data_IF_298301478937
#
_entry.id   IF_298301478937
#
_cell.length_a   1.000
_cell.length_b   1.000
_cell.length_c   1.000
_cell.angle_alpha   90.00
_cell.angle_beta   90.00
_cell.angle_gamma   90.00
#
_symmetry.space_group_name_H-M   'P 1'
#
loop_
_entity.id
_entity.type
_entity.pdbx_description
1 polymer ?
#
# COMPACT_ATOMS: atom_id res chain seq x y z
N UNK A 1 -21.94 -25.12 26.64
CA UNK A 1 -21.16 -26.09 26.73
C UNK A 1 -19.93 -25.92 26.00
N UNK A 2 -18.97 -25.11 26.83
CA UNK A 2 -17.09 -25.46 26.23
C UNK A 2 -16.72 -26.79 25.63
N UNK A 3 -15.70 -26.53 24.20
CA UNK A 3 -14.72 -27.44 24.25
C UNK A 3 -14.50 -27.26 23.02
N UNK A 4 -13.43 -26.83 22.72
CA UNK A 4 -12.04 -26.84 21.83
C UNK A 4 -12.01 -27.24 20.10
N UNK A 5 -11.81 -26.13 19.56
CA UNK A 5 -11.42 -26.04 18.17
C UNK A 5 -10.03 -26.16 18.62
N UNK A 6 -9.84 -27.37 18.27
CA UNK A 6 -7.96 -27.75 18.35
C UNK A 6 -7.33 -27.61 17.18
N UNK A 7 -7.97 -27.23 16.38
CA UNK A 7 -6.96 -26.95 15.01
C UNK A 7 -6.79 -25.36 13.97
N UNK A 8 -7.70 -24.66 14.87
CA UNK A 8 -7.02 -23.11 14.54
C UNK A 8 -6.12 -22.65 15.02
N UNK A 9 -6.29 -22.66 16.24
CA UNK A 9 -5.29 -21.76 17.28
C UNK A 9 -3.76 -22.19 17.22
N UNK A 10 -3.19 -23.17 16.43
CA UNK A 10 -1.83 -23.19 16.71
C UNK A 10 -1.64 -22.88 15.35
N UNK A 11 -2.33 -22.93 13.92
CA UNK A 11 -2.01 -21.89 13.03
C UNK A 11 -1.92 -20.49 13.30
N UNK A 12 -2.73 -20.28 13.65
CA UNK A 12 -2.78 -18.80 14.57
C UNK A 12 -2.03 -18.55 15.33
N UNK A 13 -1.28 -19.11 15.90
CA UNK A 13 -0.72 -18.79 16.79
C UNK A 13 1.35 -19.20 15.76
N UNK A 14 1.38 -20.14 15.20
CA UNK A 14 2.41 -19.70 14.51
C UNK A 14 1.79 -18.42 13.07
N UNK A 15 1.06 -17.89 12.63
CA UNK A 15 1.21 -17.22 12.27
C UNK A 15 1.24 -15.77 12.73
N UNK A 16 0.66 -15.90 13.94
CA UNK A 16 0.96 -14.84 14.87
C UNK A 16 2.17 -14.63 15.06
N UNK A 17 3.45 -15.70 15.48
CA UNK A 17 4.60 -15.84 15.84
C UNK A 17 5.50 -15.32 14.47
N UNK A 18 5.01 -15.73 13.19
CA UNK A 18 5.66 -15.61 11.82
C UNK A 18 5.36 -13.74 12.18
N UNK A 19 4.19 -13.43 12.00
CA UNK A 19 4.11 -11.98 11.75
C UNK A 19 4.81 -11.17 12.45
N UNK A 20 5.11 -11.47 14.26
CA UNK A 20 5.29 -11.11 15.17
C UNK A 20 6.55 -10.59 14.79
N UNK A 21 7.49 -11.77 13.99
CA UNK A 21 8.68 -12.30 14.14
C UNK A 21 9.26 -11.18 12.52
N UNK A 22 8.35 -11.12 11.37
CA UNK A 22 8.81 -10.24 10.58
C UNK A 22 8.98 -8.79 10.93
N UNK A 23 7.52 -8.28 11.70
CA UNK A 23 7.77 -7.08 12.53
C UNK A 23 8.98 -6.87 13.05
N UNK A 24 9.21 -7.58 14.15
CA UNK A 24 10.63 -7.57 14.79
C UNK A 24 11.66 -7.18 14.36
N UNK A 25 12.03 -8.11 12.79
CA UNK A 25 12.97 -8.48 12.33
C UNK A 25 13.12 -7.33 11.01
N UNK A 26 11.88 -6.80 10.55
CA UNK A 26 11.79 -5.99 9.50
C UNK A 26 10.53 -4.69 9.79
N UNK A 27 11.21 -3.67 9.87
CA UNK A 27 10.43 -2.28 10.10
C UNK A 27 9.38 -1.92 9.83
N UNK A 28 8.44 -1.48 9.84
CA UNK A 28 6.95 -1.22 9.34
C UNK A 28 7.41 -0.77 7.66
N UNK A 29 8.35 0.37 7.90
CA UNK A 29 8.85 1.18 6.47
C UNK A 29 9.58 0.11 5.07
N UNK A 30 10.08 -1.31 5.86
CA UNK A 30 11.45 -2.39 5.14
C UNK A 30 9.79 -3.08 4.25
N UNK A 31 9.04 -3.40 5.46
CA UNK A 31 7.04 -3.87 4.90
C UNK A 31 6.69 -3.37 3.56
N UNK A 32 6.35 -1.98 4.00
CA UNK A 32 6.21 -1.40 3.20
C UNK A 32 6.75 -1.09 1.50
N UNK A 33 7.92 -0.70 2.05
CA UNK A 33 8.82 -0.99 0.36
C UNK A 33 8.69 -2.49 -0.28
N UNK A 34 9.20 -3.13 0.27
CA UNK A 34 8.87 -4.56 -0.34
C UNK A 34 7.60 -4.24 -0.99
N UNK A 35 6.41 -4.42 -0.58
CA UNK A 35 5.40 -4.47 -0.82
C UNK A 35 5.06 -3.57 -1.91
N UNK A 36 5.06 -2.07 -2.05
CA UNK A 36 5.21 -1.48 -3.38
C UNK A 36 6.37 -1.95 -4.32
N UNK A 37 7.10 -2.48 -4.15
CA UNK A 37 7.67 -3.16 -4.66
C UNK A 37 7.31 -4.43 -6.05
N UNK A 38 6.81 -5.08 -5.05
CA UNK A 38 6.10 -6.39 -5.45
C UNK A 38 4.41 -6.18 -6.45
N UNK A 39 3.98 -5.05 -5.53
CA UNK A 39 2.36 -5.03 -5.88
C UNK A 39 2.08 -4.46 -7.55
N UNK A 40 1.24 -5.13 -8.02
CA UNK A 40 0.83 -4.56 -9.72
C UNK A 40 0.00 -3.15 -9.74
N UNK A 41 0.23 -2.51 -10.14
CA UNK A 41 -0.15 -0.94 -10.55
C UNK A 41 -0.80 -1.20 -11.69
N UNK A 42 -1.30 -2.17 -12.83
CA UNK A 42 -1.75 -1.99 -13.74
C UNK A 42 -1.24 -3.39 -14.74
N UNK A 43 -1.84 -3.89 -15.56
CA UNK A 43 -1.77 -5.33 -16.58
C UNK A 43 0.20 -5.36 -16.79
N UNK A 44 0.91 -6.33 -15.72
CA UNK A 44 2.11 -5.92 -16.03
C UNK A 44 3.26 -5.30 -15.47
N UNK A 45 2.78 -4.27 -14.91
CA UNK A 45 3.28 -3.26 -14.08
C UNK A 45 3.35 -3.45 -12.99
N UNK A 46 4.22 -4.44 -12.39
CA UNK A 46 4.88 -4.35 -10.84
C UNK A 46 5.63 -3.54 -10.59
N UNK A 47 5.63 -2.90 -8.96
CA UNK A 47 6.63 -2.28 -8.37
C UNK A 47 5.96 -0.70 -8.57
N UNK A 48 6.41 0.29 -7.44
CA UNK A 48 5.68 1.72 -7.20
C UNK A 48 6.80 2.37 -8.57
N UNK A 49 7.83 1.93 -8.69
CA UNK A 49 8.94 2.80 -9.17
C UNK A 49 8.49 2.22 -11.33
N UNK A 50 8.27 1.22 -11.23
CA UNK A 50 7.99 1.26 -13.12
C UNK A 50 6.82 1.74 -12.92
N UNK A 51 5.89 1.64 -12.41
CA UNK A 51 4.34 2.49 -12.42
C UNK A 51 4.50 4.19 -12.08
N UNK A 52 5.23 4.23 -11.59
CA UNK A 52 5.49 6.19 -11.55
C UNK A 52 6.39 6.47 -13.40
N UNK A 53 7.53 5.23 -13.72
CA UNK A 53 7.74 6.05 -14.88
C UNK A 53 6.43 6.00 -16.16
N UNK A 54 5.87 4.40 -15.78
CA UNK A 54 4.74 4.29 -16.82
C UNK A 54 4.14 5.24 -17.18
N UNK A 55 3.37 5.71 -15.77
CA UNK A 55 2.07 6.16 -15.60
C UNK A 55 2.61 7.94 -15.51
N UNK A 56 3.83 8.67 -15.00
CA UNK A 56 4.02 9.59 -14.76
C UNK A 56 5.03 10.12 -15.64
N UNK A 57 6.13 9.56 -15.99
CA UNK A 57 7.49 9.46 -16.72
C UNK A 57 8.33 10.29 -15.76
N UNK A 58 8.90 10.02 -14.26
CA UNK A 58 9.21 10.36 -13.55
C UNK A 58 9.35 9.23 -12.37
N UNK A 59 10.62 9.16 -11.46
CA UNK A 59 10.43 8.32 -10.08
C UNK A 59 9.85 8.54 -9.30
N UNK A 60 9.84 6.92 -8.31
CA UNK A 60 8.92 7.14 -7.29
C UNK A 60 9.01 8.41 -6.10
N UNK A 61 10.19 8.69 -6.06
CA UNK A 61 10.65 9.72 -5.00
C UNK A 61 9.69 11.18 -5.60
N UNK A 62 9.10 11.49 -6.78
CA UNK A 62 9.41 13.05 -7.61
C UNK A 62 7.65 12.62 -7.59
N UNK A 63 7.22 11.73 -7.00
CA UNK A 63 5.76 11.45 -7.27
C UNK A 63 4.93 12.86 -6.05
N UNK A 64 3.99 13.57 -6.85
CA UNK A 64 3.26 14.41 -5.93
C UNK A 64 1.93 13.30 -5.17
N UNK A 65 1.70 14.32 -3.93
CA UNK A 65 0.90 13.27 -3.39
C UNK A 65 -0.05 13.09 -3.78
N UNK A 66 -0.74 13.52 -4.98
CA UNK A 66 -1.98 13.68 -6.30
C UNK A 66 -1.80 12.10 -6.88
N UNK A 67 -0.83 11.94 -7.12
CA UNK A 67 -0.32 10.56 -8.05
C UNK A 67 0.31 9.59 -7.40
N UNK A 68 0.58 9.69 -6.40
CA UNK A 68 0.63 8.73 -5.22
C UNK A 68 -0.94 8.18 -4.67
N UNK A 69 -1.60 9.03 -4.37
CA UNK A 69 -3.10 8.82 -4.20
C UNK A 69 -3.96 7.90 -5.50
N UNK A 70 -2.88 8.67 -6.84
CA UNK A 70 -3.51 7.34 -7.41
C UNK A 70 -3.23 6.28 -7.43
N UNK A 71 -1.93 5.91 -7.72
CA UNK A 71 -1.64 5.02 -7.79
C UNK A 71 -2.31 3.87 -6.92
N UNK A 72 -2.31 4.28 -5.42
CA UNK A 72 -3.01 3.93 -4.08
C UNK A 72 -4.32 3.39 -4.27
N UNK A 73 -5.17 4.12 -5.35
CA UNK A 73 -6.59 3.75 -5.28
C UNK A 73 -6.39 2.90 -6.62
N UNK A 74 -5.88 2.37 -7.20
CA UNK A 74 -6.06 1.37 -8.43
C UNK A 74 -5.39 0.13 -7.97
N UNK A 75 -4.64 -0.13 -6.55
CA UNK A 75 -3.54 -1.01 -5.53
C UNK A 75 -5.17 -2.17 -5.38
N UNK A 76 -6.40 -2.21 -5.10
CA UNK A 76 -7.36 -3.06 -5.01
C UNK A 76 -7.27 -4.03 -6.15
N UNK A 77 -7.56 -3.13 -6.80
CA UNK A 77 -8.08 -3.99 -8.26
C UNK A 77 -7.57 -3.24 -9.42
N UNK A 78 -5.77 -3.38 -9.85
CA UNK A 78 -4.79 -3.02 -10.83
C UNK A 78 -5.26 -3.45 -12.18
N UNK A 79 -6.31 -4.70 -12.07
CA UNK A 79 -6.77 -4.80 -13.48
C UNK A 79 -8.18 -4.66 -13.99
N UNK A 80 -9.36 -3.88 -13.07
CA UNK A 80 -10.25 -3.08 -13.34
C UNK A 80 -10.19 -1.59 -12.99
N UNK A 81 -8.81 -1.30 -12.53
CA UNK A 81 -8.57 0.48 -12.13
C UNK A 81 -7.56 0.71 -13.06
N UNK A 82 -7.55 1.75 -13.74
CA UNK A 82 -6.44 1.96 -14.71
C UNK A 82 -6.09 3.72 -14.13
N UNK A 83 -5.00 3.54 -13.70
CA UNK A 83 -4.07 4.92 -13.27
C UNK A 83 -3.84 5.59 -14.90
N UNK A 84 -3.76 5.29 -15.73
CA UNK A 84 -3.35 5.71 -17.22
C UNK A 84 -5.07 6.18 -17.78
N UNK A 85 -6.05 5.77 -16.94
CA UNK A 85 -7.33 6.47 -17.62
C UNK A 85 -8.31 6.13 -16.34
N UNK A 86 -8.35 6.72 -15.46
CA UNK A 86 -9.20 7.17 -14.21
C UNK A 86 -10.24 6.97 -14.61
N UNK A 87 -11.70 6.17 -14.53
CA UNK A 87 -13.14 6.23 -14.42
C UNK A 87 -13.40 7.18 -13.06
N UNK A 88 -14.75 7.71 -12.88
CA UNK A 88 -14.68 8.51 -12.07
C UNK A 88 -15.13 7.66 -10.36
N UNK A 89 -15.06 6.37 -10.38
CA UNK A 89 -14.86 5.65 -9.23
C UNK A 89 -13.68 6.01 -8.32
N UNK A 90 -12.40 5.91 -9.71
CA UNK A 90 -11.06 5.37 -9.15
C UNK A 90 -10.84 7.10 -8.98
N UNK A 91 -11.37 8.75 -9.80
CA UNK A 91 -11.20 9.44 -8.96
C UNK A 91 -11.54 9.75 -8.00
N UNK A 92 -12.76 9.66 -7.25
CA UNK A 92 -13.38 9.91 -5.82
C UNK A 92 -12.67 9.61 -4.54
N UNK A 93 -12.41 8.05 -5.68
CA UNK A 93 -11.48 6.98 -4.48
C UNK A 93 -10.15 7.79 -4.23
N UNK A 94 -9.54 8.34 -5.18
CA UNK A 94 -8.18 9.51 -5.15
C UNK A 94 -8.39 10.46 -4.27
N UNK A 95 -9.25 11.26 -4.64
CA UNK A 95 -9.56 12.03 -3.23
C UNK A 95 -10.01 12.23 -2.04
N UNK A 96 -10.55 10.80 -2.07
CA UNK A 96 -10.86 10.59 -0.83
C UNK A 96 -9.36 10.02 0.23
N UNK A 97 -8.87 9.27 -0.40
CA UNK A 97 -7.30 9.22 0.00
C UNK A 97 -6.42 10.60 0.69
N UNK A 98 -6.57 11.36 -0.93
CA UNK A 98 -5.74 12.84 -1.03
C UNK A 98 -6.34 13.28 0.58
N UNK A 99 -7.56 13.38 0.92
CA UNK A 99 -7.98 14.31 2.10
C UNK A 99 -7.50 13.14 3.37
N UNK A 100 -7.87 11.85 3.42
CA UNK A 100 -6.76 10.99 4.32
C UNK A 100 -5.68 11.53 4.80
N UNK A 101 -4.86 11.38 3.68
CA UNK A 101 -3.37 11.80 3.69
C UNK A 101 -3.00 13.41 4.34
N UNK A 102 -3.88 14.38 4.05
CA UNK A 102 -3.93 15.83 4.62
C UNK A 102 -4.78 15.77 5.93
N UNK A 103 -5.62 14.74 6.45
CA UNK A 103 -6.29 14.75 8.31
C UNK A 103 -5.07 13.91 8.48
N UNK A 104 -4.07 13.39 8.11
CA UNK A 104 -3.42 12.59 8.75
C UNK A 104 -1.71 13.50 9.06
N UNK A 105 -1.98 14.86 8.88
CA UNK A 105 -0.97 15.26 8.57
C UNK A 105 0.27 15.42 7.59
N UNK A 106 -0.13 15.02 6.47
CA UNK A 106 0.34 15.01 5.31
C UNK A 106 1.69 14.35 5.75
N UNK A 107 3.38 14.72 4.92
CA UNK A 107 4.31 14.30 5.40
C UNK A 107 4.69 14.55 6.49
N UNK A 108 4.30 15.93 7.28
CA UNK A 108 4.47 16.03 8.48
C UNK A 108 3.81 14.39 9.31
N UNK A 109 3.66 13.62 8.93
CA UNK A 109 3.32 12.31 9.78
C UNK A 109 4.32 11.67 9.49
N UNK A 110 4.89 11.33 8.48
CA UNK A 110 5.61 10.63 8.29
C UNK A 110 7.19 11.24 8.88
N UNK A 111 7.24 12.17 9.41
CA UNK A 111 8.54 13.15 9.89
C UNK A 111 8.06 12.51 11.17
N UNK A 112 7.01 12.98 11.90
CA UNK A 112 6.75 12.73 13.53
C UNK A 112 6.87 10.97 14.15
N UNK A 113 6.83 10.31 13.07
CA UNK A 113 6.81 8.71 13.04
C UNK A 113 8.16 8.25 12.80
N UNK A 114 8.93 8.94 12.11
CA UNK A 114 10.51 8.92 11.65
C UNK A 114 10.20 7.58 10.73
N UNK A 115 9.81 7.54 9.48
CA UNK A 115 8.84 6.96 8.29
C UNK A 115 9.71 7.10 7.02
N UNK A 116 10.60 7.99 7.10
CA UNK A 116 11.62 8.35 6.14
C UNK A 116 13.13 7.90 6.26
#
# INVERSE_FOLDING_TARGET
MFLWDGRSWLRKGLEAGLTVGLETLWGKKRILTVYLNIAEFGPGIFGVEMASETYFHKHASQLTGQEAALLAAVLPNPIIYHASAPSAYVRGRQQWISRQMEQLGGTGFLEKYHLY
#
